data_IF_080384369915
#
_entry.id   IF_080384369915
#
_cell.length_a   1.000
_cell.length_b   1.000
_cell.length_c   1.000
_cell.angle_alpha   90.00
_cell.angle_beta   90.00
_cell.angle_gamma   90.00
#
_symmetry.space_group_name_H-M   'P 1'
#
loop_
_entity.id
_entity.type
_entity.pdbx_description
1 polymer ?
#
# COMPACT_ATOMS: atom_id res chain seq x y z
N UNK A 1 51.27 69.16 7.75
CA UNK A 1 50.74 68.09 8.01
C UNK A 1 49.56 67.79 8.74
N UNK A 2 48.26 67.86 8.27
CA UNK A 2 47.10 67.95 9.20
C UNK A 2 46.49 66.54 9.00
N UNK A 3 46.25 65.72 9.56
CA UNK A 3 45.55 64.42 9.73
C UNK A 3 44.05 64.73 10.02
N UNK A 4 43.55 64.22 8.87
CA UNK A 4 41.65 64.60 9.58
C UNK A 4 41.26 63.41 9.76
N UNK A 5 41.24 63.37 11.18
CA UNK A 5 39.89 62.55 11.88
C UNK A 5 38.60 61.72 11.19
N UNK A 6 38.56 60.53 10.41
CA UNK A 6 37.05 60.90 10.51
C UNK A 6 36.60 59.97 11.87
N UNK A 7 35.33 60.55 12.47
CA UNK A 7 34.50 60.37 13.14
C UNK A 7 33.80 59.30 12.56
N UNK A 8 33.32 58.14 12.46
CA UNK A 8 32.53 57.14 12.74
C UNK A 8 31.98 57.59 13.73
N UNK A 9 30.63 58.00 13.03
CA UNK A 9 29.50 57.94 14.19
C UNK A 9 28.81 56.66 13.96
N UNK A 10 28.97 55.99 14.76
CA UNK A 10 28.33 54.83 15.41
C UNK A 10 26.93 55.40 16.11
N UNK A 11 26.11 55.09 15.30
CA UNK A 11 24.38 54.76 16.02
C UNK A 11 24.82 53.98 17.18
N UNK A 12 24.81 53.70 18.23
CA UNK A 12 24.55 52.72 18.97
C UNK A 12 22.86 52.13 19.08
N UNK A 13 22.87 50.64 18.38
CA UNK A 13 20.93 50.02 18.38
C UNK A 13 20.87 50.02 19.70
N UNK A 14 19.38 50.43 19.92
CA UNK A 14 18.62 51.01 20.97
C UNK A 14 18.09 49.43 21.33
N UNK A 15 17.64 49.27 23.11
CA UNK A 15 17.08 47.79 23.05
C UNK A 15 15.83 48.02 22.66
N UNK A 16 14.79 48.61 22.17
CA UNK A 16 14.14 48.49 21.81
C UNK A 16 13.70 48.33 20.44
N UNK A 17 14.76 48.87 19.56
CA UNK A 17 15.04 48.06 18.51
C UNK A 17 16.11 46.42 18.31
N UNK A 18 16.41 46.18 19.19
CA UNK A 18 17.02 44.97 18.96
C UNK A 18 14.96 44.45 19.51
N UNK A 19 14.50 44.69 20.92
CA UNK A 19 13.18 43.44 20.76
C UNK A 19 12.41 43.92 19.62
N UNK A 20 12.21 44.63 19.12
CA UNK A 20 11.59 44.95 17.59
C UNK A 20 11.87 43.71 16.55
N UNK A 21 13.23 43.94 16.21
CA UNK A 21 13.83 42.90 15.51
C UNK A 21 13.76 41.21 15.75
N UNK A 22 13.66 41.18 17.53
CA UNK A 22 13.81 39.47 17.95
C UNK A 22 12.04 39.51 17.68
N UNK A 23 11.28 40.22 17.82
CA UNK A 23 9.90 40.30 17.90
C UNK A 23 9.61 39.63 16.04
N UNK A 24 10.05 40.75 15.08
CA UNK A 24 9.71 40.45 13.94
C UNK A 24 10.29 38.56 13.62
N UNK A 25 11.82 38.74 13.77
CA UNK A 25 11.92 37.08 14.08
C UNK A 25 11.58 35.67 14.30
N UNK A 26 11.04 35.79 15.74
CA UNK A 26 9.85 35.22 16.10
C UNK A 26 8.88 34.92 15.54
N UNK A 27 8.11 35.60 15.10
CA UNK A 27 7.35 35.59 14.25
C UNK A 27 7.16 34.83 12.94
N UNK A 28 7.88 35.16 12.18
CA UNK A 28 8.32 35.10 10.61
C UNK A 28 8.83 33.20 11.12
N UNK A 29 10.17 33.09 11.83
CA UNK A 29 10.27 31.61 12.32
C UNK A 29 8.90 30.59 12.16
N UNK A 30 7.78 31.43 13.21
CA UNK A 30 6.69 30.15 13.23
C UNK A 30 5.88 30.57 12.26
N UNK A 31 6.02 31.38 11.61
CA UNK A 31 5.12 31.51 10.23
C UNK A 31 5.57 30.50 9.09
N UNK A 32 7.37 30.27 8.73
CA UNK A 32 7.93 29.43 7.84
C UNK A 32 7.70 28.10 8.12
N UNK A 33 7.80 27.49 10.00
CA UNK A 33 7.81 26.00 10.02
C UNK A 33 6.58 25.25 9.79
N UNK A 34 5.54 26.55 10.18
CA UNK A 34 3.98 26.33 9.69
C UNK A 34 3.91 25.76 8.99
N UNK A 35 4.00 26.44 7.31
CA UNK A 35 3.52 26.22 6.32
C UNK A 35 4.49 25.29 5.60
N UNK A 36 6.19 25.21 5.91
CA UNK A 36 6.99 24.41 5.66
C UNK A 36 6.31 22.69 5.70
N UNK A 37 5.78 22.29 7.29
CA UNK A 37 5.29 21.10 7.51
C UNK A 37 4.30 20.72 6.20
N UNK A 38 3.29 22.09 6.40
CA UNK A 38 2.10 21.30 5.46
C UNK A 38 2.37 21.20 4.38
N UNK A 39 3.12 22.09 3.70
CA UNK A 39 3.67 22.02 2.27
C UNK A 39 4.42 20.37 2.01
N UNK A 40 5.11 20.53 2.85
CA UNK A 40 5.60 18.62 2.92
C UNK A 40 4.81 17.47 3.10
N UNK A 41 3.95 17.73 3.78
CA UNK A 41 2.82 16.41 3.90
C UNK A 41 1.56 16.67 2.77
N UNK A 42 1.77 17.79 2.38
CA UNK A 42 0.93 17.47 0.71
C UNK A 42 1.77 16.82 -0.31
N UNK A 43 3.18 17.37 -0.03
CA UNK A 43 3.76 16.78 -1.34
C UNK A 43 3.84 15.59 -1.16
N UNK A 44 4.23 14.33 0.36
CA UNK A 44 4.00 13.53 0.48
C UNK A 44 3.06 12.63 -0.07
N UNK A 45 1.72 13.12 0.30
CA UNK A 45 0.65 12.95 -0.47
C UNK A 45 0.10 12.52 -1.84
N UNK A 46 0.72 13.81 -2.31
CA UNK A 46 0.59 13.93 -3.80
C UNK A 46 1.68 12.82 -4.30
N UNK A 47 2.46 12.50 -3.80
CA UNK A 47 3.32 11.55 -4.47
C UNK A 47 3.20 10.35 -4.38
N UNK A 48 1.98 9.74 -3.42
CA UNK A 48 1.72 8.56 -3.27
C UNK A 48 0.63 8.06 -3.94
N UNK A 49 -0.20 9.71 -4.20
CA UNK A 49 -1.11 9.12 -4.95
C UNK A 49 -0.78 9.09 -6.22
N UNK A 50 0.26 9.72 -6.76
CA UNK A 50 0.90 9.90 -8.06
C UNK A 50 1.41 8.04 -8.48
N UNK A 51 2.22 7.51 -7.21
CA UNK A 51 2.61 6.03 -7.78
C UNK A 51 1.82 5.51 -7.95
N UNK A 52 0.34 5.58 -6.93
CA UNK A 52 -0.57 4.29 -6.85
C UNK A 52 -1.30 4.85 -8.17
N UNK A 53 -1.53 6.05 -8.79
CA UNK A 53 -2.29 5.95 -10.25
C UNK A 53 -1.32 5.38 -11.57
N UNK A 54 -0.05 5.65 -11.21
CA UNK A 54 0.95 4.90 -12.24
C UNK A 54 0.79 3.11 -12.32
N UNK A 55 0.81 2.78 -11.16
CA UNK A 55 0.04 1.26 -10.66
C UNK A 55 -0.67 0.95 -11.27
N UNK A 56 -1.97 2.13 -11.41
CA UNK A 56 -3.18 1.43 -12.11
C UNK A 56 -2.71 1.47 -13.63
N UNK A 57 -2.36 2.40 -13.92
CA UNK A 57 -1.92 2.18 -15.52
C UNK A 57 -1.59 1.24 -15.70
N UNK A 58 -0.78 0.67 -14.99
CA UNK A 58 0.20 -0.73 -15.01
C UNK A 58 -0.62 -1.58 -14.97
N UNK A 59 -1.58 -1.70 -14.54
CA UNK A 59 -2.88 -2.65 -14.57
C UNK A 59 -3.48 -3.21 -15.45
N UNK A 60 -3.92 -1.37 -16.29
CA UNK A 60 -4.91 -1.48 -17.39
C UNK A 60 -3.90 -1.91 -18.78
N UNK A 61 -2.51 -1.64 -18.57
CA UNK A 61 -1.72 -2.23 -19.65
C UNK A 61 -1.42 -3.84 -19.79
N UNK A 62 -1.05 -4.38 -18.61
CA UNK A 62 -1.49 -5.84 -18.17
C UNK A 62 -2.56 -6.33 -19.00
N UNK A 63 -3.96 -6.00 -18.44
CA UNK A 63 -5.24 -6.19 -18.97
C UNK A 63 -5.26 -6.21 -20.37
N UNK A 64 -4.55 -4.84 -20.98
CA UNK A 64 -4.46 -4.67 -22.72
C UNK A 64 -3.73 -6.10 -23.29
N UNK A 65 -2.54 -6.35 -22.14
CA UNK A 65 -1.68 -7.33 -23.26
C UNK A 65 -2.02 -8.64 -22.59
N UNK A 66 -2.87 -8.84 -21.62
CA UNK A 66 -3.26 -10.63 -21.45
C UNK A 66 -4.54 -10.70 -22.09
N UNK A 67 -5.27 -9.55 -22.16
CA UNK A 67 -7.16 -9.29 -22.41
C UNK A 67 -7.94 -9.70 -21.42
N UNK A 68 -7.21 -10.41 -19.93
CA UNK A 68 -7.77 -10.31 -18.73
C UNK A 68 -7.16 -8.89 -17.20
N UNK A 69 -7.94 -8.58 -16.44
CA UNK A 69 -7.76 -8.62 -15.58
C UNK A 69 -6.95 -9.48 -14.46
N UNK A 70 -6.26 -9.27 -13.73
CA UNK A 70 -4.80 -9.27 -12.46
C UNK A 70 -6.04 -10.61 -11.35
N UNK A 71 -5.97 -11.23 -11.32
CA UNK A 71 -6.51 -12.92 -10.62
C UNK A 71 -5.61 -12.68 -9.07
N UNK A 72 -6.56 -12.59 -8.23
CA UNK A 72 -5.67 -13.12 -6.94
C UNK A 72 -6.75 -14.13 -6.44
N UNK A 73 -6.28 -15.09 -5.69
CA UNK A 73 -6.70 -16.09 -4.78
C UNK A 73 -6.53 -15.69 -3.10
N UNK A 74 -7.78 -15.41 -2.97
CA UNK A 74 -7.48 -15.13 -1.10
C UNK A 74 -7.89 -16.28 -0.51
N UNK A 75 -7.01 -17.20 -0.09
CA UNK A 75 -7.44 -18.60 0.60
C UNK A 75 -8.69 -17.97 1.29
N UNK A 76 -9.76 -18.38 1.39
CA UNK A 76 -10.34 -18.15 3.03
C UNK A 76 -9.45 -19.13 4.18
N UNK A 77 -9.23 -18.62 4.99
CA UNK A 77 -8.57 -19.42 6.63
C UNK A 77 -9.75 -18.61 7.44
N UNK A 78 -10.40 -19.16 7.39
CA UNK A 78 -11.80 -18.99 8.51
C UNK A 78 -10.55 -19.88 9.40
N UNK A 79 -10.53 -19.40 10.92
CA UNK A 79 -9.59 -19.50 11.70
C UNK A 79 -10.60 -20.80 12.98
N UNK A 80 -11.62 -21.20 12.38
CA UNK A 80 -12.70 -22.12 12.29
C UNK A 80 -13.81 -23.39 11.51
N UNK A 81 -13.09 -22.60 10.02
CA UNK A 81 -13.93 -23.79 9.15
C UNK A 81 -13.33 -25.25 9.30
N UNK A 82 -13.96 -25.85 8.57
CA UNK A 82 -12.92 -27.48 8.41
C UNK A 82 -11.87 -27.04 7.10
N UNK A 83 -10.64 -27.18 7.27
CA UNK A 83 -9.57 -27.54 6.05
C UNK A 83 -10.38 -27.94 4.82
N UNK A 84 -11.43 -27.90 4.63
CA UNK A 84 -12.05 -28.33 3.21
C UNK A 84 -13.38 -27.39 2.80
N UNK A 85 -12.95 -26.48 2.63
CA UNK A 85 -12.92 -25.73 0.92
C UNK A 85 -12.19 -26.36 0.37
N UNK A 86 -12.28 -27.40 -0.02
CA UNK A 86 -11.95 -28.07 -1.29
C UNK A 86 -12.81 -27.27 -2.48
N UNK A 87 -12.20 -26.38 -3.04
CA UNK A 87 -12.60 -26.24 -4.31
C UNK A 87 -13.64 -27.54 -4.60
N UNK A 88 -15.05 -27.27 -4.84
CA UNK A 88 -15.76 -27.78 -5.17
C UNK A 88 -15.34 -29.19 -6.31
N UNK A 89 -15.25 -30.42 -6.07
CA UNK A 89 -14.54 -31.07 -7.18
C UNK A 89 -14.70 -31.09 -8.68
N UNK A 90 -14.02 -30.19 -9.23
CA UNK A 90 -14.46 -29.55 -10.60
C UNK A 90 -14.17 -27.91 -10.17
N UNK A 91 -13.87 -27.17 -9.76
CA UNK A 91 -13.43 -25.83 -9.40
C UNK A 91 -11.96 -25.51 -9.45
N UNK A 92 -11.33 -26.57 -9.68
CA UNK A 92 -9.82 -26.70 -9.56
C UNK A 92 -9.21 -25.79 -11.11
N UNK A 93 -10.30 -24.96 -11.81
CA UNK A 93 -9.69 -24.70 -13.12
C UNK A 93 -9.28 -23.20 -13.38
N UNK A 94 -9.82 -22.33 -12.15
CA UNK A 94 -9.64 -21.20 -12.07
C UNK A 94 -8.03 -20.98 -11.83
N UNK A 95 -7.09 -20.17 -13.02
CA UNK A 95 -5.69 -19.90 -12.83
C UNK A 95 -5.44 -18.35 -12.24
N UNK A 96 -5.19 -18.52 -11.53
CA UNK A 96 -4.81 -17.55 -10.54
C UNK A 96 -3.23 -16.54 -10.81
N UNK A 97 -3.47 -15.35 -11.13
CA UNK A 97 -1.92 -14.65 -11.31
C UNK A 97 -1.13 -14.49 -10.11
N UNK A 98 -1.86 -14.12 -8.60
CA UNK A 98 -1.69 -13.87 -7.54
C UNK A 98 -2.01 -14.78 -6.73
N UNK A 99 -1.52 -15.68 -5.59
CA UNK A 99 -1.77 -16.23 -4.30
C UNK A 99 -2.12 -15.66 -3.41
N UNK A 100 -2.61 -15.44 -1.97
CA UNK A 100 -2.15 -15.45 -1.03
C UNK A 100 -1.16 -16.22 -0.61
N UNK A 101 -0.06 -15.34 0.47
CA UNK A 101 0.95 -15.77 0.81
C UNK A 101 0.92 -17.08 2.00
N UNK A 102 0.45 -17.93 1.76
CA UNK A 102 0.40 -19.74 2.54
C UNK A 102 1.01 -19.10 4.29
N UNK A 103 2.20 -18.81 4.25
CA UNK A 103 2.64 -18.61 5.19
C UNK A 103 2.92 -16.89 5.48
N UNK A 104 2.32 -16.39 6.37
CA UNK A 104 2.74 -14.97 6.69
C UNK A 104 3.97 -14.88 8.00
N UNK A 105 5.10 -14.23 7.68
CA UNK A 105 5.96 -14.53 9.00
C UNK A 105 5.48 -14.81 10.50
N UNK A 106 6.03 -16.01 10.51
CA UNK A 106 5.92 -15.92 12.48
C UNK A 106 6.01 -14.64 13.26
N UNK A 107 5.47 -14.66 14.34
CA UNK A 107 5.80 -15.10 15.46
C UNK A 107 4.43 -15.34 16.44
N UNK A 108 3.14 -14.73 16.37
CA UNK A 108 1.96 -14.86 17.35
C UNK A 108 0.38 -13.55 16.37
N UNK A 109 0.70 -13.56 15.09
CA UNK A 109 -0.02 -12.42 14.90
C UNK A 109 -1.66 -13.51 14.44
N UNK A 110 -2.74 -12.91 15.41
CA UNK A 110 -4.16 -14.34 15.24
C UNK A 110 -5.22 -12.38 14.84
N UNK A 111 -6.09 -12.83 13.69
CA UNK A 111 -7.11 -12.33 13.36
C UNK A 111 -7.04 -11.42 12.40
N UNK A 112 -7.66 -10.33 11.96
CA UNK A 112 -7.55 -9.60 11.50
C UNK A 112 -5.99 -8.55 11.13
N UNK A 113 -5.10 -8.57 11.62
CA UNK A 113 -3.62 -8.20 11.41
C UNK A 113 -3.18 -9.42 10.31
N UNK A 114 -3.45 -10.26 10.42
CA UNK A 114 -3.04 -11.34 9.22
C UNK A 114 -3.38 -11.09 7.99
N UNK A 115 -4.78 -10.06 7.72
CA UNK A 115 -5.03 -9.99 6.58
C UNK A 115 -4.63 -8.98 5.90
N UNK A 116 -4.55 -7.57 6.42
CA UNK A 116 -4.22 -6.15 5.79
C UNK A 116 -2.26 -6.54 5.93
N UNK A 117 -1.90 -7.36 6.44
CA UNK A 117 -0.28 -7.92 6.13
C UNK A 117 -0.22 -8.72 4.85
N UNK A 118 -1.35 -9.85 4.84
CA UNK A 118 -1.10 -10.36 3.59
C UNK A 118 -1.43 -9.63 2.33
N UNK A 119 -2.41 -8.36 2.64
CA UNK A 119 -2.64 -7.88 1.35
C UNK A 119 -1.24 -6.63 1.04
N UNK A 120 -0.16 -6.67 1.88
CA UNK A 120 0.91 -5.83 1.67
C UNK A 120 1.74 -7.37 0.79
N UNK A 121 1.72 -8.15 1.65
CA UNK A 121 2.04 -8.93 0.63
C UNK A 121 2.27 -9.35 -0.72
N UNK A 122 0.89 -9.19 -0.94
CA UNK A 122 0.42 -9.17 -2.59
C UNK A 122 0.79 -8.44 -3.47
N UNK A 123 0.79 -7.37 -3.25
CA UNK A 123 1.34 -5.63 -3.29
C UNK A 123 2.59 -6.34 -4.37
N UNK A 124 3.93 -6.88 -2.89
CA UNK A 124 5.29 -7.04 -3.70
C UNK A 124 5.45 -8.10 -5.21
N UNK A 125 4.43 -8.98 -4.69
CA UNK A 125 3.95 -10.12 -5.91
C UNK A 125 3.52 -9.80 -7.00
N UNK A 126 2.90 -8.58 -7.13
CA UNK A 126 1.75 -8.20 -8.36
C UNK A 126 2.74 -7.06 -8.81
N UNK A 127 3.83 -6.44 -8.12
CA UNK A 127 4.28 -5.64 -8.64
C UNK A 127 5.93 -6.48 -9.75
N UNK A 128 6.09 -7.20 -8.78
CA UNK A 128 7.03 -8.33 -9.56
C UNK A 128 5.94 -9.41 -11.06
N UNK A 129 4.66 -9.33 -10.59
CA UNK A 129 4.57 -9.66 -11.90
C UNK A 129 4.15 -8.60 -13.03
N UNK A 130 3.82 -7.87 -12.87
CA UNK A 130 3.61 -6.68 -13.65
C UNK A 130 4.95 -5.94 -14.16
N UNK A 131 6.09 -6.11 -13.41
CA UNK A 131 7.72 -5.85 -14.43
C UNK A 131 8.42 -6.83 -14.88
N UNK A 132 7.40 -7.96 -15.10
CA UNK A 132 7.49 -8.98 -16.43
C UNK A 132 7.11 -8.29 -17.52
N UNK A 133 6.30 -8.03 -17.90
CA UNK A 133 6.07 -7.13 -19.14
C UNK A 133 6.85 -6.29 -19.15
N UNK A 134 7.90 -6.10 -20.87
CA UNK A 134 8.16 -5.40 -21.14
C UNK A 134 8.02 -3.72 -21.77
N UNK A 135 6.53 -3.35 -21.68
CA UNK A 135 5.61 -2.71 -21.95
C UNK A 135 5.36 -1.63 -21.02
N UNK A 136 5.12 -2.70 -19.80
CA UNK A 136 4.85 -2.22 -18.09
C UNK A 136 6.25 -1.37 -17.36
N UNK A 137 7.61 -1.82 -17.71
CA UNK A 137 8.30 -1.76 -16.97
C UNK A 137 8.50 -0.15 -17.15
N UNK A 138 8.92 0.58 -18.28
CA UNK A 138 9.05 1.95 -18.57
C UNK A 138 7.82 3.06 -17.44
N UNK A 139 6.58 2.54 -17.33
CA UNK A 139 6.00 2.66 -16.80
C UNK A 139 6.24 2.93 -15.24
N UNK A 140 6.97 1.91 -14.33
CA UNK A 140 7.00 1.47 -13.18
C UNK A 140 8.68 2.32 -13.02
N UNK A 141 9.01 2.45 -14.09
CA UNK A 141 10.89 3.39 -13.86
C UNK A 141 10.06 5.06 -13.50
N UNK A 142 8.61 5.27 -13.82
CA UNK A 142 8.09 6.57 -13.26
C UNK A 142 7.93 6.81 -11.58
N UNK A 143 7.97 5.35 -11.19
CA UNK A 143 7.41 5.60 -9.39
C UNK A 143 9.59 5.77 -8.90
N UNK A 144 9.50 6.84 -8.35
CA UNK A 144 10.30 7.39 -7.90
C UNK A 144 11.31 5.71 -6.60
N UNK A 145 12.47 5.60 -6.98
CA UNK A 145 13.05 4.67 -6.43
C UNK A 145 12.76 4.60 -4.82
N UNK A 146 12.83 5.71 -3.86
CA UNK A 146 12.41 5.50 -2.57
C UNK A 146 11.07 4.93 -2.15
N UNK A 147 9.75 5.06 -3.79
CA UNK A 147 8.97 4.08 -3.13
C UNK A 147 8.59 2.64 -3.97
N UNK A 148 9.26 2.62 -4.95
CA UNK A 148 9.44 1.59 -6.09
C UNK A 148 11.01 0.77 -5.68
N UNK A 149 11.13 0.08 -4.56
CA UNK A 149 12.72 -0.42 -4.40
C UNK A 149 12.76 -1.84 -4.09
N UNK A 150 13.77 -2.24 -4.12
CA UNK A 150 14.21 -3.76 -3.46
C UNK A 150 13.03 -3.88 -2.18
N UNK A 151 13.18 -5.07 -2.12
CA UNK A 151 12.50 -5.89 -1.04
C UNK A 151 13.45 -6.23 0.04
N UNK A 152 13.07 -5.53 1.03
CA UNK A 152 14.53 -5.28 2.57
C UNK A 152 14.88 -6.74 2.77
N UNK A 153 13.20 -7.98 2.99
CA UNK A 153 13.15 -9.10 3.65
C UNK A 153 12.52 -10.15 3.05
N UNK A 154 13.39 -10.96 2.48
CA UNK A 154 12.54 -12.23 1.70
C UNK A 154 11.87 -13.17 2.68
N UNK A 155 12.07 -12.90 4.24
CA UNK A 155 11.53 -14.14 5.18
C UNK A 155 10.11 -13.40 5.49
N UNK A 156 9.88 -12.04 5.31
CA UNK A 156 8.54 -12.09 5.38
C UNK A 156 7.72 -12.03 4.85
N UNK A 157 7.40 -12.17 3.56
CA UNK A 157 6.63 -13.25 3.21
C UNK A 157 7.14 -13.72 2.03
N UNK A 158 7.23 -15.20 2.39
CA UNK A 158 7.95 -15.91 1.26
C UNK A 158 7.13 -16.23 0.30
N UNK A 159 8.01 -16.58 -0.89
CA UNK A 159 7.33 -17.00 -2.19
C UNK A 159 6.76 -18.20 -2.49
N UNK A 160 5.75 -18.47 -1.66
CA UNK A 160 4.83 -19.72 -1.73
C UNK A 160 3.46 -19.32 -2.37
N UNK A 161 4.08 -18.44 -3.78
CA UNK A 161 3.11 -19.38 -4.71
C UNK A 161 3.19 -20.90 -5.34
N UNK A 162 3.64 -21.50 -4.83
CA UNK A 162 4.59 -22.74 -5.14
C UNK A 162 3.97 -23.59 -3.59
N UNK A 163 2.47 -23.73 -3.50
CA UNK A 163 2.46 -25.15 -3.15
C UNK A 163 2.40 -26.02 -4.42
N UNK A 164 2.92 -27.22 -4.55
CA UNK A 164 2.91 -28.55 -5.48
C UNK A 164 1.22 -28.72 -5.45
N UNK A 165 0.36 -28.16 -6.38
CA UNK A 165 -0.87 -28.78 -6.66
C UNK A 165 -1.16 -27.74 -7.28
N UNK A 166 -1.72 -28.27 -7.75
CA UNK A 166 -2.86 -27.42 -9.20
C UNK A 166 -4.27 -26.77 -8.35
N UNK A 167 -4.54 -25.44 -9.12
CA UNK A 167 -4.22 -24.83 -10.25
C UNK A 167 -2.56 -24.16 -10.52
N UNK A 168 -2.81 -24.32 -12.14
CA UNK A 168 -1.91 -24.01 -13.27
C UNK A 168 -1.43 -22.17 -12.18
N UNK A 169 -0.29 -21.92 -12.17
CA UNK A 169 0.04 -20.51 -12.31
C UNK A 169 -0.05 -20.04 -13.60
N UNK A 170 -0.67 -18.93 -14.21
CA UNK A 170 -1.14 -18.56 -15.50
C UNK A 170 0.59 -17.72 -15.25
N UNK A 171 1.06 -17.12 -14.82
CA UNK A 171 2.41 -16.04 -14.71
C UNK A 171 2.77 -16.20 -13.05
N UNK A 172 4.62 -17.02 -13.15
CA UNK A 172 4.85 -17.05 -11.71
C UNK A 172 5.36 -15.51 -11.48
N UNK A 173 5.23 -15.00 -10.39
CA UNK A 173 5.85 -13.27 -10.22
C UNK A 173 6.82 -13.68 -10.07
N UNK A 174 8.30 -12.27 -10.61
CA UNK A 174 9.60 -12.56 -10.80
C UNK A 174 10.23 -12.82 -9.19
N UNK A 175 11.30 -13.48 -9.05
CA UNK A 175 12.33 -13.59 -7.79
C UNK A 175 13.56 -12.74 -8.49
N UNK A 176 12.98 -11.98 -9.19
CA UNK A 176 14.55 -10.81 -9.53
C UNK A 176 13.77 -9.20 -9.25
N UNK A 177 14.08 -8.34 -8.77
CA UNK A 177 13.46 -7.25 -8.68
C UNK A 177 13.81 -6.39 -9.44
N UNK A 178 13.00 -5.60 -10.11
CA UNK A 178 12.99 -4.59 -11.01
C UNK A 178 14.28 -3.32 -10.14
N UNK A 179 14.03 -2.86 -9.00
CA UNK A 179 14.63 -1.87 -8.19
C UNK A 179 16.03 -2.41 -8.43
N UNK A 180 16.56 -3.08 -9.18
CA UNK A 180 17.96 -3.08 -9.86
C UNK A 180 19.23 -3.11 -7.95
N UNK A 181 18.98 -4.21 -7.49
CA UNK A 181 19.93 -4.77 -5.88
C UNK A 181 20.05 -6.06 -6.72
N UNK A 182 21.62 -6.61 -6.24
CA UNK A 182 22.59 -7.40 -6.04
C UNK A 182 21.45 -8.78 -5.18
N UNK A 183 20.97 -8.29 -3.97
CA UNK A 183 20.94 -8.51 -2.58
C UNK A 183 19.13 -9.11 -2.36
N UNK A 184 18.64 -8.57 -3.27
CA UNK A 184 16.90 -8.74 -3.20
C UNK A 184 16.27 -9.30 -4.80
N UNK A 185 15.59 -10.26 -4.72
CA UNK A 185 14.52 -10.89 -4.96
C UNK A 185 13.69 -10.19 -5.72
N UNK A 186 12.89 -9.27 -5.32
CA UNK A 186 11.52 -8.89 -5.45
C UNK A 186 11.70 -6.97 -5.23
N UNK A 187 10.86 -6.49 -5.89
CA UNK A 187 10.44 -5.29 -5.87
C UNK A 187 9.41 -4.55 -4.87
N UNK A 188 9.18 -3.98 -4.12
CA UNK A 188 7.99 -3.19 -3.52
C UNK A 188 7.50 -2.49 -3.43
N UNK A 189 6.43 -1.82 -3.54
CA UNK A 189 6.12 -0.52 -3.78
C UNK A 189 5.73 0.06 -2.29
N UNK A 190 6.26 1.03 -1.82
CA UNK A 190 6.15 1.39 -0.32
C UNK A 190 5.40 3.38 -0.29
N UNK A 191 4.93 3.68 0.49
CA UNK A 191 4.65 4.88 0.52
C UNK A 191 5.58 5.88 1.03
N UNK A 192 5.80 7.14 1.13
CA UNK A 192 6.59 8.18 1.41
C UNK A 192 6.93 8.19 3.17
N UNK A 193 6.23 7.09 3.49
CA UNK A 193 6.54 7.07 4.78
C UNK A 193 7.24 5.82 5.28
N UNK A 194 7.63 4.98 4.37
CA UNK A 194 8.02 3.77 4.01
C UNK A 194 7.50 2.52 4.32
N UNK A 195 6.13 2.34 4.81
CA UNK A 195 4.88 1.92 4.72
C UNK A 195 4.39 1.06 3.43
N UNK A 196 4.37 -0.13 3.15
CA UNK A 196 3.77 -1.15 2.34
C UNK A 196 2.30 -0.93 2.18
N UNK A 197 2.45 -0.40 0.41
CA UNK A 197 0.96 -0.23 0.14
C UNK A 197 0.64 -1.59 0.06
N UNK A 198 -1.45 -1.54 0.90
CA UNK A 198 -1.79 -2.67 0.48
C UNK A 198 -2.81 -2.63 -0.82
N UNK A 199 -2.47 -3.78 -1.27
CA UNK A 199 -3.11 -4.57 -2.72
C UNK A 199 -4.64 -5.14 -2.02
N UNK A 200 -5.61 -4.73 -2.25
CA UNK A 200 -7.10 -5.05 -2.20
C UNK A 200 -7.29 -5.79 -3.65
N UNK A 201 -7.66 -6.77 -3.46
CA UNK A 201 -8.20 -7.63 -4.98
C UNK A 201 -9.41 -7.49 -4.78
N UNK A 202 -10.62 -7.14 -6.05
CA UNK A 202 -11.59 -7.69 -5.85
C UNK A 202 -12.12 -9.18 -5.87
N UNK A 203 -13.42 -9.26 -5.45
CA UNK A 203 -14.16 -10.97 -4.95
C UNK A 203 -14.10 -11.37 -6.31
N UNK A 204 -13.89 -12.91 -6.10
CA UNK A 204 -13.91 -13.36 -7.72
C UNK A 204 -15.87 -13.46 -7.81
N UNK A 205 -15.79 -13.75 -8.92
CA UNK A 205 -17.30 -13.57 -9.49
C UNK A 205 -18.19 -14.90 -8.86
N UNK A 206 -19.12 -15.04 -8.07
CA UNK A 206 -19.67 -15.62 -7.58
C UNK A 206 -20.30 -16.83 -8.39
N UNK A 207 -20.28 -18.06 -8.21
CA UNK A 207 -20.80 -19.41 -9.20
C UNK A 207 -22.09 -19.70 -8.50
N UNK A 208 -23.45 -19.89 -9.13
CA UNK A 208 -24.32 -20.56 -8.60
C UNK A 208 -23.74 -22.30 -8.59
N UNK A 209 -24.01 -22.99 -7.37
CA UNK A 209 -23.61 -24.48 -6.98
C UNK A 209 -22.00 -24.29 -6.82
N UNK A 210 -21.10 -23.75 -7.17
CA UNK A 210 -20.00 -23.71 -6.88
C UNK A 210 -19.07 -23.65 -5.35
N UNK A 211 -20.09 -22.50 -4.91
CA UNK A 211 -19.87 -21.90 -3.58
C UNK A 211 -20.54 -23.34 -2.72
N UNK A 212 -19.94 -22.44 -1.50
CA UNK A 212 -20.92 -23.22 -0.11
C UNK A 212 -22.20 -22.29 0.01
N UNK A 213 -23.58 -23.53 0.55
CA UNK A 213 -24.69 -23.33 0.46
C UNK A 213 -25.18 -22.00 1.70
N UNK A 214 -23.98 -21.38 2.48
CA UNK A 214 -24.02 -21.08 3.25
C UNK A 214 -23.49 -19.34 3.25
N UNK A 215 -22.78 -19.09 2.02
CA UNK A 215 -22.25 -18.06 1.52
C UNK A 215 -23.75 -17.70 0.33
N UNK A 216 -23.45 -16.45 0.15
CA UNK A 216 -24.15 -15.53 -0.76
C UNK A 216 -23.40 -14.53 -1.44
N UNK A 217 -23.77 -14.19 -2.63
CA UNK A 217 -23.08 -13.43 -3.63
C UNK A 217 -23.34 -12.23 -2.83
N UNK A 218 -22.83 -11.08 -2.81
CA UNK A 218 -22.23 -10.04 -2.44
C UNK A 218 -23.07 -9.13 -3.37
N UNK A 219 -23.38 -7.70 -2.65
CA UNK A 219 -24.36 -7.01 -3.49
C UNK A 219 -23.70 -6.10 -5.08
N UNK A 220 -22.58 -6.66 -5.61
CA UNK A 220 -21.44 -6.35 -6.49
C UNK A 220 -21.62 -7.69 -7.17
N UNK A 221 -22.16 -8.94 -6.69
CA UNK A 221 -22.49 -10.30 -7.56
C UNK A 221 -20.77 -11.00 -7.68
N UNK A 222 -19.86 -10.45 -5.78
CA UNK A 222 -18.90 -11.30 -6.08
C UNK A 222 -18.89 -12.15 -4.91
N UNK A 223 -17.52 -12.68 -4.45
CA UNK A 223 -17.46 -13.35 -3.21
C UNK A 223 -15.66 -12.48 -2.84
N UNK A 224 -16.59 -11.96 -1.67
CA UNK A 224 -15.39 -10.69 -1.11
C UNK A 224 -13.82 -11.76 -0.72
N UNK A 225 -12.52 -11.00 -0.99
CA UNK A 225 -11.46 -10.99 -0.20
C UNK A 225 -11.80 -10.84 0.95
N UNK A 226 -10.84 -11.58 2.23
CA UNK A 226 -11.08 -11.19 3.29
C UNK A 226 -9.87 -9.75 3.82
N UNK A 227 -9.63 -9.52 2.57
CA UNK A 227 -8.76 -7.59 2.62
C UNK A 227 -10.04 -6.66 2.27
N UNK A 228 -11.04 -6.89 1.86
CA UNK A 228 -12.47 -6.17 1.23
C UNK A 228 -13.33 -6.55 2.34
N UNK A 229 -13.36 -7.13 3.10
CA UNK A 229 -13.95 -7.04 4.64
C UNK A 229 -13.75 -6.19 5.61
N UNK A 230 -12.47 -5.88 5.70
CA UNK A 230 -11.73 -4.93 6.59
C UNK A 230 -11.17 -3.68 6.00
N UNK A 231 -10.97 -3.61 4.38
CA UNK A 231 -9.95 -2.69 3.96
C UNK A 231 -11.41 -1.54 3.15
N UNK A 232 -12.25 -2.78 2.69
CA UNK A 232 -13.63 -2.12 2.23
C UNK A 232 -13.79 -2.84 0.74
N UNK A 233 -14.37 -2.96 -0.01
CA UNK A 233 -14.94 -3.10 -1.21
C UNK A 233 -14.58 -2.96 -2.70
N UNK A 234 -14.35 -2.98 -3.37
CA UNK A 234 -13.74 -2.98 -4.84
C UNK A 234 -14.38 -3.09 -5.24
N UNK A 235 -14.89 -1.51 -6.19
CA UNK A 235 -16.06 -0.81 -6.99
C UNK A 235 -15.31 -1.44 -8.19
N UNK A 236 -16.41 -1.76 -9.05
CA UNK A 236 -16.05 -2.37 -10.69
C UNK A 236 -15.06 -3.27 -10.73
N UNK A 237 -14.83 -4.18 -10.04
CA UNK A 237 -13.69 -5.24 -10.05
C UNK A 237 -12.62 -4.59 -10.42
N UNK A 238 -11.82 -3.65 -10.18
CA UNK A 238 -10.63 -2.86 -10.31
C UNK A 238 -9.69 -2.89 -8.76
N UNK A 239 -8.91 -3.35 -8.93
CA UNK A 239 -7.66 -3.29 -7.78
C UNK A 239 -7.71 -1.63 -7.09
N UNK A 240 -7.43 -1.59 -6.12
CA UNK A 240 -7.46 -0.61 -4.84
C UNK A 240 -6.67 -1.11 -4.12
N UNK A 241 -4.79 0.11 -4.27
CA UNK A 241 -4.43 0.35 -3.33
C UNK A 241 -4.61 1.36 -2.50
N UNK A 242 -4.39 0.97 -1.30
CA UNK A 242 -4.16 1.29 0.01
C UNK A 242 -3.04 1.83 1.07
N UNK A 243 -2.65 3.42 1.09
CA UNK A 243 -1.41 3.52 2.12
C UNK A 243 -2.17 3.75 3.46
N UNK A 244 -1.42 3.23 4.52
CA UNK A 244 -1.42 3.36 5.62
C UNK A 244 -1.48 4.78 5.90
N UNK A 245 -1.11 6.02 5.43
CA UNK A 245 -0.34 7.15 6.09
C UNK A 245 0.91 7.12 6.78
N UNK A 246 1.32 8.19 7.01
CA UNK A 246 2.39 8.93 8.03
C UNK A 246 2.14 7.45 9.47
N UNK A 247 1.08 7.17 10.01
CA UNK A 247 1.04 7.15 11.28
C UNK A 247 1.63 5.21 10.86
N UNK A 248 1.14 4.45 10.09
CA UNK A 248 1.63 3.30 9.02
C UNK A 248 0.26 2.14 9.74
N UNK A 249 -0.37 2.71 10.25
CA UNK A 249 -1.79 1.72 10.41
C UNK A 249 -3.17 2.08 9.51
N UNK A 250 -3.96 1.25 9.14
CA UNK A 250 -5.29 1.20 8.53
C UNK A 250 -6.35 1.29 9.13
N UNK A 251 -6.18 1.58 10.80
CA UNK A 251 -7.31 1.93 11.56
C UNK A 251 -7.94 0.90 11.67
N UNK A 252 -7.59 -0.86 11.63
CA UNK A 252 -8.83 -1.67 11.63
C UNK A 252 -8.57 -2.48 13.12
N UNK A 253 -9.38 -3.23 13.49
CA UNK A 253 -9.60 -4.14 14.70
C UNK A 253 -8.10 -5.19 15.03
N UNK A 254 -7.68 -5.00 15.82
CA UNK A 254 -6.46 -5.92 16.21
C UNK A 254 -4.82 -5.44 15.62
N UNK A 255 -4.76 -3.91 14.78
CA UNK A 255 -3.66 -3.33 14.61
C UNK A 255 -3.05 -2.23 15.64
N UNK A 256 -3.58 -2.33 16.72
CA UNK A 256 -3.24 -1.12 17.95
C UNK A 256 -3.60 -1.27 19.34
N UNK A 257 -2.72 -1.09 20.22
CA UNK A 257 -3.31 -1.36 21.44
C UNK A 257 -3.01 -0.65 22.48
N UNK A 258 -4.01 0.37 23.27
CA UNK A 258 -5.19 -0.24 23.33
C UNK A 258 -5.82 -0.17 21.75
N UNK A 259 -6.69 -1.33 21.58
CA UNK A 259 -7.63 -1.50 20.74
C UNK A 259 -9.33 -1.21 20.59
N UNK A 260 -9.28 0.63 20.01
CA UNK A 260 -10.36 1.15 20.41
C UNK A 260 -11.21 1.87 19.01
N UNK A 261 -12.37 1.73 18.94
CA UNK A 261 -13.24 2.78 17.62
C UNK A 261 -12.23 3.93 17.33
N UNK A 262 -12.40 4.67 18.61
CA UNK A 262 -11.44 6.10 18.37
C UNK A 262 -9.94 6.04 17.76
N UNK A 263 -9.03 4.90 18.33
CA UNK A 263 -8.15 4.75 17.51
C UNK A 263 -7.87 4.55 16.05
N UNK A 264 -8.77 3.11 15.83
CA UNK A 264 -9.24 3.26 14.75
C UNK A 264 -9.82 4.15 13.48
N UNK A 265 -10.64 5.03 14.35
CA UNK A 265 -11.10 6.09 13.31
C UNK A 265 -9.52 6.94 13.21
N UNK A 266 -8.66 7.52 14.12
CA UNK A 266 -7.93 8.19 13.93
C UNK A 266 -7.13 8.04 12.92
N UNK A 267 -6.71 6.44 12.76
CA UNK A 267 -5.23 5.88 12.35
C UNK A 267 -6.19 5.99 10.83
N UNK A 268 -7.40 5.82 10.98
CA UNK A 268 -7.92 5.48 9.34
C UNK A 268 -8.08 6.97 8.63
N UNK A 269 -7.97 7.73 9.43
CA UNK A 269 -8.65 9.16 8.77
C UNK A 269 -7.26 9.97 8.15
N UNK A 270 -6.21 8.81 8.19
CA UNK A 270 -4.61 9.40 7.26
C UNK A 270 -4.37 8.71 5.99
N UNK A 271 -5.46 7.52 6.38
CA UNK A 271 -4.83 6.70 4.96
C UNK A 271 -5.54 7.05 3.08
N UNK A 272 -4.68 7.03 2.38
CA UNK A 272 -4.64 7.28 1.08
C UNK A 272 -5.44 5.88 0.25
N UNK A 273 -6.38 6.24 -0.49
CA UNK A 273 -6.43 5.08 -1.33
C UNK A 273 -6.45 5.51 -2.90
N UNK A 274 -6.54 4.43 -3.68
CA UNK A 274 -6.57 5.28 -4.94
C UNK A 274 -7.62 5.39 -5.32
N UNK A 275 -8.42 4.80 -4.92
CA UNK A 275 -10.01 5.28 -4.90
C UNK A 275 -10.82 5.21 -4.01
N UNK A 276 -12.38 5.65 -3.53
CA UNK A 276 -12.74 5.24 -2.40
C UNK A 276 -13.63 4.06 -2.10
N UNK A 277 -13.52 2.89 -1.22
CA UNK A 277 -13.55 1.71 -1.36
C UNK A 277 -14.90 1.96 -0.75
N UNK A 278 -15.80 0.86 -1.19
CA UNK A 278 -17.56 0.66 -0.71
C UNK A 278 -17.44 -0.14 0.17
N UNK A 279 -18.35 0.57 1.97
CA UNK A 279 -18.14 -0.12 2.79
C UNK A 279 -18.62 -1.35 2.92
N UNK A 280 -18.08 -2.14 3.67
CA UNK A 280 -18.30 -3.68 3.72
C UNK A 280 -19.80 -4.04 4.16
N UNK A 281 -20.96 -4.58 3.57
CA UNK A 281 -22.13 -4.73 3.67
C UNK A 281 -22.07 -5.42 5.19
#
# INVERSE_FOLDING_TARGET
MSTRRSRHTGRAFTLIEIMVVISIILVLASLVLGVGSALLRRAERSQVESAMTIMESAFTEWEGQTGRPVTYNGAFNSLTAPTTEIYPSGATLEVFDIREPGTPPAPNSTGNRLIYTRARGAGVFTVNLLSQLESIRPMLAGIPPSMLRAEANTSSYPATNILSGTPAVLYAPSSKSTANTKDSTRSELVDTWGGRIAFVFPGRAWRYGAEPTSSLPDSDGTVRTPAENLLGVCTNRRICLVSAGPDGLFGVPGESTPDSATIQNTAAADNIYLYELDPPD
#
